data_IF_627108537691
#
_entry.id   IF_627108537691
#
_cell.length_a   1.000
_cell.length_b   1.000
_cell.length_c   1.000
_cell.angle_alpha   90.00
_cell.angle_beta   90.00
_cell.angle_gamma   90.00
#
_symmetry.space_group_name_H-M   'P 1'
#
loop_
_entity.id
_entity.type
_entity.pdbx_description
1 polymer ?
#
# COMPACT_ATOMS: atom_id res chain seq x y z
N UNK A 1 -38.39 1.02 10.26
CA UNK A 1 -38.11 -0.03 9.08
C UNK A 1 -37.22 0.21 8.04
N UNK A 2 -36.25 0.09 7.94
CA UNK A 2 -35.10 0.20 6.81
C UNK A 2 -35.50 -0.16 5.51
N UNK A 3 -34.97 0.60 4.61
CA UNK A 3 -35.21 0.45 2.80
C UNK A 3 -34.20 -1.31 2.93
N UNK A 4 -35.48 -2.31 3.13
CA UNK A 4 -35.03 -3.48 2.53
C UNK A 4 -35.07 -3.74 0.98
N UNK A 5 -33.93 -4.90 0.48
CA UNK A 5 -34.26 -5.51 -0.37
C UNK A 5 -35.44 -6.02 -1.16
N UNK A 6 -36.47 -5.40 -2.23
CA UNK A 6 -37.61 -6.59 -2.47
C UNK A 6 -37.37 -7.38 -2.95
N UNK A 7 -36.16 -8.02 -3.67
CA UNK A 7 -35.44 -9.18 -4.16
C UNK A 7 -34.19 -9.30 -4.13
N UNK A 8 -33.91 -10.71 -4.21
CA UNK A 8 -32.80 -11.17 -4.13
C UNK A 8 -31.77 -10.64 -6.02
N UNK A 9 -30.57 -10.37 -5.34
CA UNK A 9 -29.72 -9.84 -6.41
C UNK A 9 -28.95 -10.98 -7.30
N UNK A 10 -29.14 -11.27 -8.88
CA UNK A 10 -28.81 -12.15 -9.40
C UNK A 10 -27.25 -12.50 -9.73
N UNK A 11 -26.95 -13.51 -9.28
CA UNK A 11 -25.52 -14.13 -9.34
C UNK A 11 -24.51 -12.90 -10.81
N UNK A 12 -25.41 -12.74 -11.68
CA UNK A 12 -24.62 -11.88 -12.94
C UNK A 12 -24.51 -10.41 -12.05
N UNK A 13 -25.61 -9.94 -11.72
CA UNK A 13 -25.49 -8.45 -11.14
C UNK A 13 -24.96 -8.21 -10.80
N UNK A 14 -24.29 -9.38 -9.30
CA UNK A 14 -23.30 -9.25 -8.05
C UNK A 14 -21.84 -9.65 -8.79
N UNK A 15 -21.44 -10.37 -9.95
CA UNK A 15 -20.52 -10.85 -10.47
C UNK A 15 -19.92 -9.63 -11.50
N UNK A 16 -20.84 -9.04 -12.24
CA UNK A 16 -20.23 -7.09 -12.61
C UNK A 16 -20.03 -6.54 -11.63
N UNK A 17 -21.38 -6.17 -10.88
CA UNK A 17 -20.85 -5.20 -9.51
C UNK A 17 -19.73 -5.50 -9.11
N UNK A 18 -18.83 -6.67 -8.81
CA UNK A 18 -17.70 -6.85 -8.33
C UNK A 18 -16.50 -7.05 -9.18
N UNK A 19 -16.44 -7.49 -10.38
CA UNK A 19 -15.58 -7.34 -11.36
C UNK A 19 -14.96 -5.40 -11.61
N UNK A 20 -16.21 -4.50 -11.44
CA UNK A 20 -15.80 -3.71 -11.64
C UNK A 20 -14.20 -3.20 -10.48
N UNK A 21 -14.30 -3.62 -9.34
CA UNK A 21 -13.84 -3.26 -8.06
C UNK A 21 -12.55 -4.27 -8.20
N UNK A 22 -11.73 -3.23 -8.46
CA UNK A 22 -9.71 -4.06 -9.18
C UNK A 22 -8.74 -3.73 -8.12
N UNK A 23 -8.27 -4.51 -7.63
CA UNK A 23 -7.37 -3.57 -6.69
C UNK A 23 -5.75 -3.22 -7.37
N UNK A 24 -5.63 -2.20 -7.62
CA UNK A 24 -3.85 -2.23 -8.25
C UNK A 24 -2.91 -2.10 -7.54
N UNK A 25 -1.96 -3.12 -7.83
CA UNK A 25 -0.78 -2.48 -7.22
C UNK A 25 0.52 -1.53 -7.65
N UNK A 26 1.20 -1.22 -6.25
CA UNK A 26 1.59 0.18 -5.52
C UNK A 26 2.88 -0.56 -6.69
N UNK A 27 3.75 1.04 -7.49
CA UNK A 27 4.48 0.90 -8.32
C UNK A 27 5.57 1.23 -7.18
N UNK A 28 6.63 0.15 -7.19
CA UNK A 28 8.05 0.45 -6.57
C UNK A 28 9.39 0.26 -6.97
N UNK A 29 9.88 1.52 -6.52
CA UNK A 29 11.10 1.80 -6.60
C UNK A 29 12.41 1.38 -6.37
N UNK A 30 13.54 1.48 -6.78
CA UNK A 30 14.68 0.81 -6.11
C UNK A 30 15.23 1.88 -5.24
N UNK A 31 15.91 1.86 -4.43
CA UNK A 31 16.38 3.04 -3.58
C UNK A 31 17.33 3.68 -3.82
N UNK A 32 18.21 4.80 -4.22
CA UNK A 32 19.86 4.95 -4.51
C UNK A 32 20.97 4.94 -3.59
N UNK A 33 20.09 4.59 -2.46
CA UNK A 33 21.27 4.49 -1.33
C UNK A 33 20.79 3.25 -0.81
N UNK A 34 20.60 2.57 -0.38
CA UNK A 34 20.55 0.48 -0.08
C UNK A 34 19.63 -0.11 -1.02
N UNK A 35 19.58 0.44 -2.05
CA UNK A 35 19.06 -1.24 -3.56
C UNK A 35 18.06 -1.45 -3.20
N UNK A 36 17.50 -1.13 -1.88
CA UNK A 36 16.15 -1.78 -1.75
C UNK A 36 14.97 -1.33 -2.47
N UNK A 37 13.61 -2.00 -2.55
CA UNK A 37 12.13 -1.90 -3.12
C UNK A 37 11.61 -1.20 -1.97
N UNK A 38 11.27 0.56 -2.60
CA UNK A 38 10.61 1.41 -1.70
C UNK A 38 9.73 1.97 -2.51
N UNK A 39 8.25 2.42 -1.92
CA UNK A 39 7.04 3.43 -2.34
C UNK A 39 8.08 4.78 -2.64
N UNK A 40 7.71 5.13 -4.14
CA UNK A 40 8.20 6.40 -4.36
C UNK A 40 7.55 7.80 -3.41
N UNK A 41 8.35 8.55 -3.36
CA UNK A 41 7.96 9.61 -2.57
C UNK A 41 8.20 9.75 -1.12
N UNK A 42 8.92 8.21 -0.16
CA UNK A 42 8.75 7.84 0.74
C UNK A 42 10.08 7.70 1.32
N UNK A 43 10.24 7.50 2.78
CA UNK A 43 11.69 7.43 3.54
C UNK A 43 12.03 6.17 3.09
N UNK A 44 13.45 5.92 2.94
CA UNK A 44 13.09 4.24 3.12
C UNK A 44 13.01 3.60 4.30
N UNK A 45 12.43 2.63 4.56
CA UNK A 45 11.95 1.79 5.87
C UNK A 45 13.63 0.94 6.80
N UNK A 46 14.31 0.76 5.62
CA UNK A 46 15.96 0.34 5.67
C UNK A 46 16.71 1.26 6.45
N UNK A 47 16.83 2.95 5.58
CA UNK A 47 18.20 3.26 5.50
C UNK A 47 17.63 4.96 5.43
N UNK A 48 16.13 4.83 6.11
CA UNK A 48 15.95 6.41 6.81
C UNK A 48 15.90 7.65 5.75
N UNK A 49 16.34 7.44 4.52
CA UNK A 49 16.78 8.38 3.50
C UNK A 49 15.66 8.76 3.01
N UNK A 50 15.46 9.67 2.50
CA UNK A 50 14.72 10.66 1.50
C UNK A 50 15.92 11.29 0.71
N UNK A 51 15.62 10.87 -0.76
CA UNK A 51 16.58 11.36 -1.88
C UNK A 51 18.55 11.27 -1.25
N UNK A 52 19.35 12.22 -1.51
CA UNK A 52 20.47 12.00 -1.09
C UNK A 52 21.03 12.68 0.16
N UNK A 53 19.93 13.12 0.76
CA UNK A 53 19.96 13.68 1.98
C UNK A 53 19.52 12.22 3.22
N UNK A 54 20.19 12.10 4.12
CA UNK A 54 19.70 10.94 5.57
C UNK A 54 18.97 11.89 6.12
N UNK A 55 17.84 11.87 6.52
CA UNK A 55 16.67 12.54 6.76
C UNK A 55 16.40 12.57 8.34
N UNK A 56 17.43 11.40 8.89
CA UNK A 56 17.44 10.89 10.59
C UNK A 56 18.54 10.46 10.66
N UNK A 57 19.60 11.24 11.62
CA UNK A 57 20.25 10.83 12.78
C UNK A 57 19.84 10.03 13.84
N UNK A 58 19.12 8.85 13.62
CA UNK A 58 18.58 8.38 15.01
C UNK A 58 18.73 6.41 14.80
N UNK A 59 18.80 6.32 15.79
CA UNK A 59 19.97 5.04 15.91
C UNK A 59 19.37 3.33 15.91
N UNK A 60 19.93 2.85 15.28
CA UNK A 60 20.13 1.41 15.26
C UNK A 60 19.23 0.74 16.44
N UNK A 61 18.52 0.03 16.12
CA UNK A 61 18.23 -1.09 16.94
C UNK A 61 16.98 -0.95 18.02
N UNK A 62 16.06 -1.64 17.47
CA UNK A 62 14.77 -2.48 18.48
C UNK A 62 14.16 -3.62 17.96
N UNK A 63 15.25 -4.70 17.91
CA UNK A 63 14.61 -5.64 18.47
C UNK A 63 14.89 -5.67 19.55
N UNK A 64 12.99 -6.11 20.36
CA UNK A 64 12.85 -6.65 21.53
C UNK A 64 11.11 -6.84 21.31
N UNK A 65 11.12 -8.12 21.76
CA UNK A 65 10.19 -9.00 21.84
C UNK A 65 8.70 -9.10 20.98
#
# INVERSE_FOLDING_TARGET
>A
MGALPKKKHAKARSKTRKASIILKLPALVVCPNCGELKIPHTICSKCGSYGPKKASDEEKGRSKT
#
